data_IF_609148682045
#
_entry.id   IF_609148682045
#
_cell.length_a   1.000
_cell.length_b   1.000
_cell.length_c   1.000
_cell.angle_alpha   90.00
_cell.angle_beta   90.00
_cell.angle_gamma   90.00
#
_symmetry.space_group_name_H-M   'P 1'
#
loop_
_entity.id
_entity.type
_entity.pdbx_description
1 polymer ?
#
# COMPACT_ATOMS: atom_id res chain seq x y z
N UNK A 1 13.13 10.41 -28.81
CA UNK A 1 13.67 9.48 -27.89
C UNK A 1 13.50 9.66 -26.54
N UNK A 2 13.50 7.93 -25.91
CA UNK A 2 12.98 7.62 -24.67
C UNK A 2 14.34 8.46 -23.26
N UNK A 3 13.88 9.58 -22.92
CA UNK A 3 14.63 9.46 -21.68
C UNK A 3 14.79 8.46 -20.78
N UNK A 4 15.94 8.81 -19.72
CA UNK A 4 15.99 7.19 -18.48
C UNK A 4 14.82 6.60 -18.33
N UNK A 5 14.86 5.32 -18.56
CA UNK A 5 13.73 4.72 -18.18
C UNK A 5 13.03 5.30 -16.89
N UNK A 6 11.66 5.48 -16.80
CA UNK A 6 10.68 6.29 -15.78
C UNK A 6 10.02 4.88 -15.48
N UNK A 7 9.41 4.76 -14.25
CA UNK A 7 8.34 4.05 -13.79
C UNK A 7 7.04 4.70 -14.78
N UNK A 8 6.30 3.28 -15.38
CA UNK A 8 5.25 3.61 -16.33
C UNK A 8 4.10 3.11 -15.97
N UNK A 9 2.70 3.48 -16.23
CA UNK A 9 1.30 2.05 -16.20
C UNK A 9 1.56 0.83 -15.92
N UNK A 10 3.01 0.07 -17.16
CA UNK A 10 2.75 -0.86 -17.09
C UNK A 10 3.38 -1.82 -15.51
N UNK A 11 4.70 -1.19 -15.20
CA UNK A 11 5.71 -1.38 -14.45
C UNK A 11 5.13 -1.15 -12.83
N UNK A 12 3.77 -0.31 -12.84
CA UNK A 12 3.17 0.57 -12.12
C UNK A 12 1.89 -0.90 -11.39
N UNK A 13 1.68 -1.37 -12.55
CA UNK A 13 0.56 -2.35 -12.62
C UNK A 13 1.17 -3.58 -11.91
N UNK A 14 2.50 -3.96 -12.69
CA UNK A 14 3.42 -5.09 -11.96
C UNK A 14 3.50 -5.33 -10.85
N UNK A 15 4.15 -4.10 -10.00
CA UNK A 15 4.19 -3.62 -8.58
C UNK A 15 2.97 -3.72 -7.63
N UNK A 16 1.87 -3.37 -8.29
CA UNK A 16 1.24 -3.94 -7.67
C UNK A 16 0.24 -4.90 -7.35
N UNK A 17 0.27 -5.94 -8.72
CA UNK A 17 -0.35 -6.83 -9.01
C UNK A 17 0.86 -7.81 -8.41
N UNK A 18 1.91 -7.72 -8.16
CA UNK A 18 3.14 -8.76 -7.08
C UNK A 18 2.77 -8.79 -5.84
N UNK A 19 2.34 -7.11 -5.07
CA UNK A 19 1.68 -7.36 -4.10
C UNK A 19 0.42 -8.17 -4.18
N UNK A 20 -0.48 -8.26 -4.63
CA UNK A 20 -1.48 -9.00 -4.02
C UNK A 20 -1.89 -10.25 -4.44
N UNK A 21 -0.77 -10.82 -5.69
CA UNK A 21 -0.22 -12.07 -6.36
C UNK A 21 0.02 -12.53 -4.68
N UNK A 22 1.03 -12.25 -4.36
CA UNK A 22 1.14 -13.17 -2.67
C UNK A 22 -0.08 -13.31 -1.34
N UNK A 23 -1.27 -12.60 -1.99
CA UNK A 23 -2.21 -13.27 -0.98
C UNK A 23 -3.29 -14.12 -1.55
N UNK A 24 -2.98 -14.26 -3.26
CA UNK A 24 -3.75 -14.94 -3.93
C UNK A 24 -3.09 -16.49 -4.28
N UNK A 25 -1.93 -16.44 -4.37
CA UNK A 25 -1.35 -17.55 -5.19
C UNK A 25 -0.27 -17.74 -3.98
N UNK A 26 0.68 -19.34 -4.34
CA UNK A 26 1.53 -19.47 -3.94
C UNK A 26 1.19 -19.73 -2.63
N UNK A 27 1.97 -19.41 -1.51
CA UNK A 27 1.99 -20.07 -0.08
C UNK A 27 0.91 -18.83 0.25
N UNK A 28 0.04 -18.04 -0.45
CA UNK A 28 -0.62 -17.08 0.00
C UNK A 28 -0.55 -16.49 1.42
N UNK A 29 0.51 -16.12 1.65
CA UNK A 29 1.15 -15.56 3.05
C UNK A 29 0.49 -13.95 3.41
N UNK A 30 0.50 -13.45 1.74
CA UNK A 30 0.55 -11.99 2.19
C UNK A 30 1.84 -11.60 2.05
N UNK A 31 1.98 -9.97 2.24
CA UNK A 31 3.14 -9.09 2.62
C UNK A 31 3.67 -9.12 3.50
N UNK A 32 5.05 -9.30 4.19
CA UNK A 32 5.50 -9.15 5.32
C UNK A 32 5.79 -7.46 5.29
N UNK A 33 5.08 -6.51 6.09
CA UNK A 33 5.88 -5.33 6.41
C UNK A 33 6.15 -5.22 7.66
N UNK A 34 6.77 -6.23 7.97
CA UNK A 34 7.94 -6.35 8.97
C UNK A 34 8.64 -5.74 9.50
N UNK A 35 8.95 -3.90 9.89
CA UNK A 35 10.54 -3.38 9.79
C UNK A 35 11.42 -3.32 9.44
N UNK A 36 11.87 -1.86 9.03
CA UNK A 36 12.50 -1.79 8.34
C UNK A 36 13.17 -2.09 6.97
N UNK A 37 13.96 -2.85 6.33
CA UNK A 37 14.18 -3.19 4.43
C UNK A 37 12.48 -3.04 3.89
N UNK A 38 12.11 -4.03 4.70
CA UNK A 38 11.07 -4.24 4.03
C UNK A 38 10.11 -3.32 3.61
N UNK A 39 9.69 -1.95 4.97
CA UNK A 39 8.91 -1.11 4.82
C UNK A 39 9.13 -0.44 3.57
N UNK A 40 11.01 -0.30 3.40
CA UNK A 40 11.17 0.42 2.71
C UNK A 40 11.13 0.22 0.70
N UNK A 41 10.90 -0.94 0.86
CA UNK A 41 10.44 -1.66 -0.34
C UNK A 41 9.52 -1.43 -1.43
N UNK A 42 8.31 -0.76 -0.28
CA UNK A 42 6.76 -0.38 -0.75
C UNK A 42 6.41 0.75 -0.59
N UNK A 43 6.92 1.59 0.53
CA UNK A 43 6.25 2.68 1.28
C UNK A 43 7.36 3.81 0.68
N UNK A 44 7.12 5.14 0.67
CA UNK A 44 8.05 5.90 0.04
C UNK A 44 8.63 6.30 1.20
N UNK A 45 9.90 7.11 2.13
CA UNK A 45 10.56 6.83 3.05
C UNK A 45 9.85 7.62 4.31
N UNK A 46 9.00 8.68 4.01
CA UNK A 46 8.25 9.68 5.25
C UNK A 46 7.51 8.51 5.84
N UNK A 47 6.63 7.83 4.85
CA UNK A 47 6.11 6.76 5.70
C UNK A 47 6.30 5.31 5.94
N UNK A 48 6.92 4.98 5.28
CA UNK A 48 8.10 4.14 5.83
C UNK A 48 8.44 4.17 7.14
N UNK A 49 9.11 5.38 7.34
CA UNK A 49 9.83 6.08 8.39
C UNK A 49 8.43 5.98 10.00
N UNK A 50 7.48 6.33 9.34
CA UNK A 50 6.08 6.62 10.51
C UNK A 50 5.94 4.95 11.07
N UNK A 51 5.42 4.15 9.86
CA UNK A 51 5.22 2.57 9.96
C UNK A 51 6.33 2.02 11.18
N UNK A 52 7.53 2.61 10.19
CA UNK A 52 8.72 1.39 11.50
C UNK A 52 8.68 1.74 12.96
N UNK A 53 8.28 3.30 13.06
CA UNK A 53 8.25 4.23 14.22
C UNK A 53 7.19 3.31 15.17
N UNK A 54 5.70 2.84 14.80
CA UNK A 54 4.89 2.71 15.19
C UNK A 54 4.79 0.97 15.72
N UNK A 55 5.91 0.57 14.58
CA UNK A 55 5.73 -1.42 15.45
C UNK A 55 7.19 -0.77 16.14
N UNK A 56 7.96 0.09 16.11
CA UNK A 56 9.37 -0.23 17.21
C UNK A 56 8.32 0.30 18.65
N UNK A 57 7.06 1.30 18.93
CA UNK A 57 7.12 1.53 19.82
C UNK A 57 5.95 0.65 20.62
N UNK A 58 5.07 -0.23 19.59
CA UNK A 58 4.35 -0.98 20.04
C UNK A 58 5.12 -2.14 20.91
N UNK A 59 6.17 -2.12 20.14
CA UNK A 59 7.07 -3.25 21.21
C UNK A 59 8.17 -3.05 22.64
N UNK A 60 7.79 -1.67 22.06
CA UNK A 60 8.99 -1.08 23.18
C UNK A 60 7.67 -0.93 24.22
N UNK A 61 6.19 -0.80 24.44
CA UNK A 61 5.24 -0.66 25.61
C UNK A 61 4.39 -1.84 25.47
N UNK A 62 4.62 -2.74 25.05
CA UNK A 62 3.69 -3.64 24.87
C UNK A 62 2.57 -3.51 24.49
N UNK A 63 2.36 -2.38 24.13
CA UNK A 63 1.05 -1.83 22.98
C UNK A 63 0.64 -2.37 21.85
N UNK A 64 -0.62 -2.42 21.16
CA UNK A 64 -0.85 -2.34 19.69
C UNK A 64 -0.83 -1.62 19.03
N UNK A 65 0.04 -1.96 17.55
CA UNK A 65 0.25 -0.63 16.92
C UNK A 65 -0.79 0.17 16.47
N UNK A 66 -0.24 1.44 16.36
CA UNK A 66 -1.80 2.38 15.71
C UNK A 66 -2.18 1.82 14.63
N UNK A 67 -1.50 1.39 13.81
CA UNK A 67 -2.12 0.76 12.57
C UNK A 67 -2.13 -1.10 12.75
N UNK A 68 -3.51 -1.43 13.24
CA UNK A 68 -3.80 -2.65 13.75
C UNK A 68 -4.51 -3.47 12.56
N UNK A 69 -4.17 -3.68 11.33
CA UNK A 69 -4.41 -4.45 10.30
C UNK A 69 -3.57 -4.08 9.08
N UNK A 70 -3.20 -5.41 8.24
CA UNK A 70 -2.92 -5.00 7.17
C UNK A 70 -3.22 -4.11 6.44
N UNK A 71 -2.74 -3.45 5.95
CA UNK A 71 -2.81 -2.09 5.30
C UNK A 71 -3.58 -2.53 3.81
N UNK A 72 -2.96 -3.44 3.22
CA UNK A 72 -2.94 -3.79 1.85
C UNK A 72 -4.51 -4.56 1.62
N UNK A 73 -5.05 -5.21 2.61
CA UNK A 73 -6.44 -5.49 2.59
C UNK A 73 -7.39 -5.16 3.79
N UNK A 74 -7.20 -4.31 4.18
CA UNK A 74 -7.76 -3.49 5.87
C UNK A 74 -8.40 -4.36 6.26
N UNK A 75 -7.61 -5.62 6.94
CA UNK A 75 -7.96 -6.94 7.73
C UNK A 75 -7.41 -7.89 8.49
N UNK A 76 -7.71 -8.27 9.52
CA UNK A 76 -6.39 -9.05 10.23
C UNK A 76 -6.13 -10.10 9.24
N UNK A 77 -7.27 -11.17 8.97
CA UNK A 77 -7.65 -12.02 8.31
C UNK A 77 -7.75 -12.30 7.13
N UNK A 78 -7.60 -13.22 6.03
CA UNK A 78 -8.18 -13.04 4.44
C UNK A 78 -8.17 -14.20 4.32
N UNK A 79 -9.02 -14.42 2.97
CA UNK A 79 -9.22 -15.29 2.24
C UNK A 79 -9.62 -14.65 0.67
N UNK A 80 -8.82 -14.45 0.39
CA UNK A 80 -8.78 -13.73 -1.27
C UNK A 80 -8.55 -14.75 -2.54
N UNK A 81 -9.67 -15.36 -3.30
CA UNK A 81 -9.20 -16.03 -4.92
C UNK A 81 -8.81 -14.81 -5.93
N UNK A 82 -8.86 -13.71 -5.60
CA UNK A 82 -8.15 -13.09 -6.83
C UNK A 82 -8.54 -11.67 -6.60
N UNK A 83 -7.86 -10.53 -7.72
CA UNK A 83 -8.12 -9.49 -7.48
C UNK A 83 -7.95 -8.61 -8.56
N UNK A 84 -8.51 -7.39 -8.94
CA UNK A 84 -8.80 -6.81 -10.19
C UNK A 84 -8.07 -5.65 -9.82
N UNK A 85 -6.89 -4.63 -10.90
CA UNK A 85 -6.31 -3.40 -10.56
C UNK A 85 -6.49 -2.72 -11.78
N UNK A 86 -6.92 -1.69 -11.08
CA UNK A 86 -7.23 -0.56 -12.83
C UNK A 86 -5.88 0.61 -11.95
N UNK A 87 -5.29 0.75 -13.13
CA UNK A 87 -4.45 2.27 -12.96
C UNK A 87 -4.87 3.27 -13.83
N UNK A 88 -4.50 4.53 -13.01
CA UNK A 88 -4.81 5.65 -13.71
C UNK A 88 -3.61 6.68 -13.07
N UNK A 89 -3.37 7.49 -14.28
CA UNK A 89 -2.10 8.38 -14.15
C UNK A 89 -2.79 9.69 -14.01
N UNK A 90 -2.19 10.23 -12.46
CA UNK A 90 -2.49 11.40 -12.09
C UNK A 90 -1.82 12.80 -12.17
N UNK A 91 -0.38 12.46 -12.39
CA UNK A 91 0.53 13.29 -12.86
C UNK A 91 1.67 12.41 -13.51
N UNK A 92 3.19 12.88 -13.46
CA UNK A 92 4.04 12.38 -13.82
C UNK A 92 5.10 11.58 -13.06
N UNK A 93 5.09 10.62 -13.05
CA UNK A 93 5.80 10.14 -11.95
C UNK A 93 4.32 9.59 -10.64
N UNK A 94 3.15 9.63 -11.13
CA UNK A 94 2.19 9.41 -9.88
C UNK A 94 0.90 8.87 -10.26
N UNK A 95 0.59 7.76 -9.81
CA UNK A 95 -0.07 6.67 -10.83
C UNK A 95 -1.18 6.53 -9.26
N UNK A 96 -2.67 6.46 -9.75
CA UNK A 96 -3.53 5.71 -8.35
C UNK A 96 -3.93 4.41 -8.76
N UNK A 97 -3.65 3.43 -8.03
CA UNK A 97 -4.21 2.22 -8.25
C UNK A 97 -5.62 1.64 -7.64
N UNK A 98 -6.32 0.97 -7.92
CA UNK A 98 -7.58 0.83 -7.01
C UNK A 98 -7.96 -1.05 -7.21
N UNK A 99 -7.74 -1.27 -6.07
CA UNK A 99 -8.13 -2.32 -6.09
C UNK A 99 -9.08 -2.93 -5.32
N UNK A 100 -9.31 -4.00 -6.12
CA UNK A 100 -10.76 -4.70 -5.79
C UNK A 100 -10.52 -6.21 -5.65
N UNK A 101 -11.25 -6.52 -4.31
CA UNK A 101 -11.22 -8.25 -4.26
C UNK A 101 -12.29 -8.73 -3.20
N UNK A 102 -12.36 -9.90 -3.20
CA UNK A 102 -13.65 -11.02 -2.29
C UNK A 102 -12.78 -10.89 -1.18
N UNK A 103 -12.54 -10.84 -0.05
CA UNK A 103 -12.31 -11.45 1.05
C UNK A 103 -13.29 -12.04 2.07
N UNK A 104 -13.43 -13.24 2.10
CA UNK A 104 -14.51 -13.92 2.91
C UNK A 104 -15.71 -14.14 1.88
N UNK A 105 -15.32 -13.60 0.99
CA UNK A 105 -16.80 -12.96 -0.04
C UNK A 105 -17.17 -11.90 0.30
N UNK A 106 -17.06 -10.80 0.83
CA UNK A 106 -17.28 -9.51 1.14
C UNK A 106 -16.28 -8.50 0.01
N UNK A 107 -16.64 -7.87 -0.81
CA UNK A 107 -16.02 -7.22 -1.70
C UNK A 107 -15.23 -6.04 -0.70
N UNK A 108 -14.11 -5.62 -0.87
CA UNK A 108 -13.27 -4.96 -0.83
C UNK A 108 -12.79 -3.58 -1.64
N UNK A 109 -12.49 -2.50 -1.62
CA UNK A 109 -11.72 -1.68 -2.29
C UNK A 109 -10.34 -1.12 -1.44
N UNK A 110 -9.52 -1.36 -2.00
CA UNK A 110 -8.39 -0.27 -1.73
C UNK A 110 -7.63 0.27 -2.68
N UNK A 111 -7.50 1.64 -2.02
CA UNK A 111 -7.12 2.68 -2.94
C UNK A 111 -5.35 3.04 -3.00
N UNK A 112 -4.10 2.66 -3.95
CA UNK A 112 -3.43 3.13 -3.58
C UNK A 112 -2.19 3.93 -4.11
N UNK A 113 -1.64 5.29 -3.67
CA UNK A 113 -1.74 6.14 -3.92
C UNK A 113 0.02 6.20 -4.39
N UNK A 114 0.46 6.05 -5.79
CA UNK A 114 2.22 5.57 -5.98
C UNK A 114 2.66 6.56 -6.53
N UNK A 115 4.09 6.68 -5.83
CA UNK A 115 4.99 7.77 -6.61
C UNK A 115 6.11 6.70 -6.78
N UNK A 116 6.63 7.10 -8.32
CA UNK A 116 8.26 7.14 -8.36
C UNK A 116 8.99 7.85 -7.44
N UNK A 117 9.97 6.93 -7.28
CA UNK A 117 11.14 7.74 -6.68
C UNK A 117 12.81 6.78 -7.52
N UNK A 118 13.26 7.79 -8.31
CA UNK A 118 13.88 7.22 -8.96
C UNK A 118 13.44 6.24 -10.58
N UNK A 119 13.58 4.98 -10.41
CA UNK A 119 12.91 4.08 -11.53
C UNK A 119 11.80 3.43 -10.72
N UNK A 120 11.76 3.28 -9.67
CA UNK A 120 10.91 2.64 -8.64
C UNK A 120 9.81 3.21 -8.13
N UNK A 121 8.90 2.01 -8.23
CA UNK A 121 7.52 2.91 -7.44
C UNK A 121 7.63 2.59 -5.83
N UNK A 122 6.70 3.58 -5.44
CA UNK A 122 7.00 3.37 -4.05
C UNK A 122 5.13 3.73 -3.57
N UNK A 123 4.59 3.56 -2.50
CA UNK A 123 3.32 3.79 -1.95
C UNK A 123 3.45 4.85 -0.95
N UNK A 124 2.86 5.94 -1.70
CA UNK A 124 2.99 7.11 -1.33
C UNK A 124 1.68 7.35 -0.12
N UNK A 125 0.66 6.82 -0.10
CA UNK A 125 -0.65 6.37 0.65
C UNK A 125 -1.50 5.23 0.62
N UNK A 126 -2.53 4.68 1.43
CA UNK A 126 -3.29 3.77 0.88
C UNK A 126 -4.78 4.67 1.91
N UNK A 127 -5.83 4.49 0.76
CA UNK A 127 -6.89 5.21 1.53
C UNK A 127 -8.20 3.86 1.19
N UNK A 128 -8.26 3.55 2.21
CA UNK A 128 -9.66 2.98 2.55
C UNK A 128 -10.68 3.38 2.90
N UNK A 129 -12.19 3.08 1.81
CA UNK A 129 -13.19 3.70 1.65
C UNK A 129 -14.13 3.09 3.23
N UNK A 130 -14.67 4.60 3.51
CA UNK A 130 -15.16 4.67 4.81
C UNK A 130 -16.69 4.87 4.15
N UNK A 131 -17.75 4.82 4.93
CA UNK A 131 -19.12 5.22 4.84
C UNK A 131 -19.23 6.68 4.62
N UNK A 132 -18.60 7.65 6.28
CA UNK A 132 -18.31 8.83 6.94
C UNK A 132 -17.32 9.59 5.78
N UNK A 133 -16.32 9.00 6.11
CA UNK A 133 -15.17 9.86 4.91
C UNK A 133 -14.13 8.70 5.08
N UNK A 134 -13.14 8.64 3.60
CA UNK A 134 -11.95 7.77 3.59
C UNK A 134 -11.18 8.08 4.77
N UNK A 135 -10.41 6.76 5.33
CA UNK A 135 -9.70 6.92 6.12
C UNK A 135 -8.36 6.30 5.54
N UNK A 136 -7.19 7.28 5.67
CA UNK A 136 -5.82 7.16 4.97
C UNK A 136 -4.53 6.42 6.47
N UNK A 137 -3.74 5.63 5.34
CA UNK A 137 -2.31 5.08 5.71
C UNK A 137 -1.68 6.51 6.35
N UNK A 138 -1.34 7.65 5.92
CA UNK A 138 -0.94 9.04 6.21
C UNK A 138 -1.80 9.51 7.17
N UNK A 139 -3.18 9.42 7.48
CA UNK A 139 -3.89 9.91 8.09
C UNK A 139 -3.78 8.91 9.67
N UNK A 140 -3.20 7.77 9.30
CA UNK A 140 -3.08 6.79 10.66
C UNK A 140 -1.86 7.88 11.65
N UNK A 141 -0.92 8.21 10.82
CA UNK A 141 0.29 8.38 11.50
C UNK A 141 0.51 10.12 11.45
N UNK A 142 -0.95 11.09 10.96
CA UNK A 142 -1.09 12.04 11.13
C UNK A 142 0.11 12.98 10.31
N UNK A 143 0.25 12.35 8.97
CA UNK A 143 1.25 12.76 8.38
C UNK A 143 0.56 14.04 7.25
N UNK A 144 1.43 14.90 6.83
CA UNK A 144 0.36 15.59 5.71
C UNK A 144 1.13 15.16 4.25
N UNK A 145 0.13 15.10 3.31
CA UNK A 145 0.13 15.03 2.23
C UNK A 145 0.75 16.19 1.21
N UNK A 146 1.61 15.87 0.58
CA UNK A 146 1.82 16.61 -0.73
C UNK A 146 1.39 17.10 -1.60
N UNK A 147 1.32 18.35 -2.61
CA UNK A 147 0.89 18.47 -3.65
C UNK A 147 -0.90 18.93 -3.86
N UNK A 148 -1.30 19.35 -2.81
CA UNK A 148 -2.64 19.47 -2.54
C UNK A 148 -2.95 21.16 -2.69
#
# INVERSE_FOLDING_TARGET
MLGPTTADDTSALAFVSAIYNSYTTGSRDGVSIDRGRKLRRYFEPVLAEAMNRDQENAAKHHDADELDSDPFIDAQDFDIKRFDVAIKDTAPGKVTATVTFDNFGKQKTIVLDLIAIKSDWRIYDITWPRDAEPQTLRGVFRLKRQGN
#
